data_IF_290053168498
#
_entry.id   IF_290053168498
#
_cell.length_a   1.000
_cell.length_b   1.000
_cell.length_c   1.000
_cell.angle_alpha   90.00
_cell.angle_beta   90.00
_cell.angle_gamma   90.00
#
_symmetry.space_group_name_H-M   'P 1'
#
loop_
_entity.id
_entity.type
_entity.pdbx_description
1 polymer ?
#
# COMPACT_ATOMS: atom_id res chain seq x y z
N UNK A 1 3.50 10.52 45.72
CA UNK A 1 3.59 9.15 44.91
C UNK A 1 1.71 9.30 44.44
N UNK A 2 1.74 8.26 43.19
CA UNK A 2 0.61 7.94 43.08
C UNK A 2 -0.33 6.71 43.93
N UNK A 3 -1.38 6.94 44.08
CA UNK A 3 -1.96 5.75 44.70
C UNK A 3 -2.64 4.88 44.22
N UNK A 4 -2.36 3.09 44.77
CA UNK A 4 -2.88 2.12 43.71
C UNK A 4 -3.70 1.81 42.74
N UNK A 5 -4.50 2.73 43.66
CA UNK A 5 -5.81 2.54 42.80
C UNK A 5 -5.94 3.09 41.54
N UNK A 6 -5.48 4.34 41.28
CA UNK A 6 -4.57 5.72 40.28
C UNK A 6 -4.49 4.39 39.02
N UNK A 7 -2.98 3.50 39.44
CA UNK A 7 -2.37 2.81 38.66
C UNK A 7 -2.81 1.62 38.18
N UNK A 8 -3.78 0.78 38.90
CA UNK A 8 -4.90 -0.01 38.27
C UNK A 8 -5.98 0.12 36.86
N UNK A 9 -6.34 1.72 37.31
CA UNK A 9 -7.50 2.37 36.23
C UNK A 9 -6.45 2.71 35.19
N UNK A 10 -5.50 2.84 35.07
CA UNK A 10 -4.63 3.66 34.78
C UNK A 10 -4.12 2.05 33.07
N UNK A 11 -3.75 1.04 34.07
CA UNK A 11 -3.68 -0.38 33.23
C UNK A 11 -4.54 -0.85 32.66
N UNK A 12 -5.75 -0.72 33.38
CA UNK A 12 -6.87 -1.31 32.64
C UNK A 12 -7.24 -0.45 31.39
N UNK A 13 -7.69 0.69 31.20
CA UNK A 13 -7.78 1.88 30.49
C UNK A 13 -6.45 1.35 28.91
N UNK A 14 -5.09 1.33 29.69
CA UNK A 14 -4.42 0.64 28.57
C UNK A 14 -4.49 -0.68 27.98
N UNK A 15 -4.86 -1.90 28.45
CA UNK A 15 -5.20 -2.86 28.10
C UNK A 15 -6.23 -2.98 27.12
N UNK A 16 -7.45 -2.02 27.78
CA UNK A 16 -8.68 -1.71 26.42
C UNK A 16 -8.15 -1.12 25.07
N UNK A 17 -6.72 -0.39 25.58
CA UNK A 17 -6.38 0.05 24.16
C UNK A 17 -5.98 -0.76 23.46
N UNK A 18 -4.91 -1.74 23.70
CA UNK A 18 -3.92 -2.85 23.51
C UNK A 18 -5.32 -4.03 22.75
N UNK A 19 -6.30 -3.69 22.89
CA UNK A 19 -7.50 -4.87 22.17
C UNK A 19 -7.74 -4.01 21.16
N UNK A 20 -7.76 -2.48 21.04
CA UNK A 20 -8.02 -2.16 19.69
C UNK A 20 -7.31 -2.63 18.60
N UNK A 21 -7.67 -3.56 17.36
CA UNK A 21 -6.97 -4.34 16.33
C UNK A 21 -7.13 -3.20 15.23
N UNK A 22 -5.78 -2.49 14.95
CA UNK A 22 -5.78 -2.25 13.67
C UNK A 22 -6.04 -2.83 12.08
N UNK A 23 -7.13 -2.37 11.16
CA UNK A 23 -6.81 -2.89 9.76
C UNK A 23 -6.55 -2.20 8.97
N UNK A 24 -5.88 -3.43 8.18
CA UNK A 24 -4.88 -2.88 6.65
C UNK A 24 -6.01 -2.47 5.82
N UNK A 25 -5.52 -0.99 5.16
CA UNK A 25 -6.29 -0.71 4.72
C UNK A 25 -5.93 -0.87 3.20
N UNK A 26 -4.08 -1.02 2.94
CA UNK A 26 -3.55 -0.80 2.11
C UNK A 26 -2.32 -1.14 2.16
N UNK A 27 -1.33 -1.79 0.86
CA UNK A 27 -0.23 -2.58 1.14
C UNK A 27 0.53 -2.21 -0.02
N UNK A 28 1.46 -0.94 0.15
CA UNK A 28 2.08 -1.06 -1.47
C UNK A 28 3.43 -1.26 -1.35
N UNK A 29 3.44 -2.31 -2.56
CA UNK A 29 4.85 -2.94 -2.79
C UNK A 29 5.44 -2.23 -4.35
N UNK A 30 6.84 -3.08 -4.01
CA UNK A 30 7.66 -2.47 -5.54
C UNK A 30 8.15 -3.80 -5.72
N UNK A 31 8.33 -3.98 -7.37
CA UNK A 31 9.08 -5.00 -7.95
C UNK A 31 9.93 -4.50 -9.39
N UNK A 32 10.87 -5.29 -9.56
CA UNK A 32 11.59 -5.29 -10.81
C UNK A 32 11.35 -6.27 -11.70
N UNK A 33 11.14 -6.34 -12.91
CA UNK A 33 10.79 -7.14 -14.06
C UNK A 33 11.79 -7.53 -14.43
N UNK A 34 12.85 -7.28 -13.90
CA UNK A 34 14.07 -7.34 -14.82
C UNK A 34 14.43 -7.65 -16.19
N UNK A 35 13.98 -6.59 -17.03
CA UNK A 35 13.38 -6.23 -18.36
C UNK A 35 13.09 -5.20 -18.94
N UNK A 36 13.43 -4.21 -19.63
CA UNK A 36 13.18 -2.90 -20.12
C UNK A 36 11.68 -3.52 -21.23
N UNK A 37 10.88 -2.11 -21.03
CA UNK A 37 9.63 -2.28 -21.51
C UNK A 37 8.91 -1.48 -22.51
N UNK A 38 8.48 -1.95 -23.41
CA UNK A 38 8.10 -1.21 -24.17
C UNK A 38 6.54 -0.87 -24.39
N UNK A 39 5.99 0.53 -22.73
CA UNK A 39 4.38 0.54 -22.47
C UNK A 39 3.77 0.65 -23.58
N UNK A 40 4.02 1.16 -24.88
CA UNK A 40 3.13 1.92 -26.18
C UNK A 40 2.54 -0.22 -26.61
N UNK A 41 3.60 -0.92 -26.45
CA UNK A 41 3.17 -2.36 -26.98
C UNK A 41 2.25 -2.46 -25.78
N UNK A 42 2.89 -3.19 -24.53
CA UNK A 42 2.32 -3.62 -23.86
C UNK A 42 0.08 -2.82 -23.41
N UNK A 43 0.75 -1.75 -23.77
CA UNK A 43 -1.03 -0.90 -23.85
C UNK A 43 -1.47 -1.07 -25.05
N UNK A 44 -1.14 -1.43 -26.60
CA UNK A 44 -1.87 -1.69 -27.72
C UNK A 44 -2.80 -3.38 -27.55
N UNK A 45 -1.81 -4.10 -26.55
CA UNK A 45 -2.30 -5.59 -26.75
C UNK A 45 -2.99 -5.88 -25.18
N UNK A 46 -2.82 -5.06 -24.15
CA UNK A 46 -3.42 -5.49 -22.67
C UNK A 46 -4.40 -4.35 -22.47
N UNK A 47 -5.86 -5.44 -22.17
CA UNK A 47 -7.06 -4.79 -21.65
C UNK A 47 -7.16 -4.28 -20.42
N UNK A 48 -7.96 -3.01 -20.23
CA UNK A 48 -7.96 -2.37 -18.59
C UNK A 48 -6.65 -1.53 -18.69
N UNK A 49 -5.94 -1.07 -19.44
CA UNK A 49 -4.29 -0.08 -19.42
C UNK A 49 -4.42 1.19 -19.54
N UNK A 50 -4.42 1.59 -18.83
CA UNK A 50 -4.33 3.50 -18.80
C UNK A 50 -2.86 3.82 -19.63
N UNK A 51 -2.85 4.73 -20.29
CA UNK A 51 -1.10 5.22 -21.16
C UNK A 51 -1.33 6.31 -21.86
N UNK A 52 -1.19 7.34 -21.19
CA UNK A 52 -0.70 8.59 -21.61
C UNK A 52 0.64 9.31 -21.38
N UNK A 53 1.70 9.41 -21.91
CA UNK A 53 3.13 9.33 -21.37
C UNK A 53 3.28 11.01 -21.00
N UNK A 54 1.84 11.66 -21.83
CA UNK A 54 2.56 12.82 -22.19
C UNK A 54 1.92 13.44 -20.46
N UNK A 55 1.10 12.91 -19.92
CA UNK A 55 0.21 12.80 -18.69
C UNK A 55 1.32 12.34 -17.36
N UNK A 56 1.56 11.63 -17.49
CA UNK A 56 2.44 10.44 -17.25
C UNK A 56 2.83 9.07 -17.58
N UNK A 57 4.43 9.63 -17.11
CA UNK A 57 5.45 8.06 -17.51
C UNK A 57 5.45 7.30 -17.17
N UNK A 58 4.20 6.36 -16.88
CA UNK A 58 4.17 4.92 -16.39
C UNK A 58 2.79 4.21 -17.12
N UNK A 59 2.38 2.89 -17.72
CA UNK A 59 1.70 2.38 -17.61
C UNK A 59 0.60 1.77 -16.51
N UNK A 60 -0.56 2.03 -16.60
CA UNK A 60 -1.63 2.05 -15.52
C UNK A 60 -2.10 0.27 -15.84
N UNK A 61 -2.30 -0.02 -15.24
CA UNK A 61 -3.13 -1.68 -15.26
C UNK A 61 -3.77 -2.18 -13.82
N UNK A 62 -4.75 -2.21 -13.94
CA UNK A 62 -6.11 -2.54 -12.80
C UNK A 62 -6.27 -4.07 -13.11
N UNK A 63 -7.04 -5.07 -11.37
CA UNK A 63 -6.78 -5.74 -11.17
C UNK A 63 -8.07 -5.85 -10.21
N UNK A 64 -9.54 -6.34 -10.86
CA UNK A 64 -10.52 -6.43 -9.67
C UNK A 64 -10.10 -7.86 -8.95
N UNK A 65 -9.76 -8.60 -9.15
CA UNK A 65 -9.61 -9.86 -7.91
C UNK A 65 -7.99 -10.10 -8.11
N UNK A 66 -6.79 -10.20 -6.71
CA UNK A 66 -7.57 -9.20 -5.72
C UNK A 66 -7.77 -8.07 -6.23
N UNK A 67 -7.83 -6.84 -5.56
CA UNK A 67 -8.18 -5.92 -6.12
C UNK A 67 -6.81 -4.65 -6.61
N UNK A 68 -6.67 -4.51 -7.36
CA UNK A 68 -5.20 -3.62 -7.43
C UNK A 68 -4.51 -3.02 -8.46
N UNK A 69 -3.57 -2.04 -8.56
CA UNK A 69 -3.35 -1.41 -9.59
C UNK A 69 -2.21 -1.29 -9.58
N UNK A 70 -1.52 -1.44 -10.57
CA UNK A 70 -0.42 -1.85 -10.90
C UNK A 70 -0.16 -0.36 -12.09
N UNK A 71 1.47 0.37 -11.46
CA UNK A 71 2.12 1.38 -11.99
C UNK A 71 3.72 0.70 -12.74
N UNK A 72 3.63 0.73 -14.14
CA UNK A 72 4.55 0.02 -14.36
C UNK A 72 5.62 1.08 -15.43
N UNK A 73 6.56 1.16 -15.10
CA UNK A 73 7.38 1.71 -16.00
C UNK A 73 9.20 1.35 -16.48
N UNK A 74 8.89 2.02 -17.73
CA UNK A 74 9.95 1.81 -19.00
C UNK A 74 11.24 0.65 -18.62
N UNK A 75 11.94 1.42 -17.49
CA UNK A 75 12.81 0.59 -16.71
C UNK A 75 12.51 -0.82 -16.12
N UNK A 76 11.60 -1.45 -16.53
CA UNK A 76 10.80 -2.98 -15.67
C UNK A 76 10.54 -2.94 -14.09
N UNK A 77 10.63 -1.72 -13.45
CA UNK A 77 10.15 -1.44 -12.26
C UNK A 77 8.40 -1.02 -12.14
N UNK A 78 7.99 -1.54 -11.36
CA UNK A 78 6.94 -1.93 -11.21
C UNK A 78 6.21 -1.35 -9.52
N UNK A 79 5.04 -0.55 -9.44
CA UNK A 79 4.71 -0.15 -8.11
C UNK A 79 3.06 -1.13 -7.98
N UNK A 80 2.85 -1.64 -7.34
CA UNK A 80 1.47 -2.18 -6.88
C UNK A 80 1.08 -1.85 -5.48
N UNK A 81 -0.32 -1.59 -5.97
CA UNK A 81 -1.62 -0.56 -4.48
C UNK A 81 -2.74 -1.24 -4.67
N UNK A 82 -3.48 -1.35 -3.59
CA UNK A 82 -4.88 -1.27 -3.48
C UNK A 82 -5.33 -2.68 -2.76
N UNK A 83 -4.19 -3.55 -2.12
CA UNK A 83 -4.26 -4.69 -1.76
C UNK A 83 -4.25 -4.34 -0.44
N UNK A 84 -4.73 -5.35 0.33
CA UNK A 84 -5.52 -5.63 1.92
C UNK A 84 -3.46 -6.13 2.83
N UNK A 85 -3.33 -6.80 2.21
CA UNK A 85 -2.36 -8.09 2.65
C UNK A 85 -1.16 -7.99 1.67
N UNK A 86 0.02 -8.86 2.35
CA UNK A 86 1.15 -9.19 1.33
C UNK A 86 0.92 -10.23 0.53
N UNK A 87 0.06 -11.25 0.87
CA UNK A 87 -0.02 -12.20 -0.17
C UNK A 87 -1.12 -11.94 -1.32
N UNK A 88 -2.15 -10.98 -1.11
CA UNK A 88 -2.87 -10.34 -2.00
C UNK A 88 -1.80 -9.73 -3.18
N UNK A 89 -0.93 -8.89 -2.56
CA UNK A 89 0.08 -8.40 -3.63
C UNK A 89 1.28 -8.82 -4.55
N UNK A 90 1.53 -10.12 -3.80
CA UNK A 90 1.67 -10.82 -4.40
C UNK A 90 1.08 -11.80 -5.60
N UNK A 91 0.14 -12.08 -5.40
CA UNK A 91 -0.93 -12.69 -6.56
C UNK A 91 -1.39 -11.60 -7.48
N UNK A 92 -1.31 -10.47 -6.82
CA UNK A 92 -1.75 -9.12 -7.72
C UNK A 92 -0.57 -9.11 -8.95
N UNK A 93 0.83 -9.05 -8.37
CA UNK A 93 1.86 -8.99 -8.90
C UNK A 93 2.27 -10.16 -10.18
N UNK A 94 1.77 -11.14 -9.66
CA UNK A 94 1.91 -12.06 -10.58
C UNK A 94 0.77 -12.10 -11.81
N UNK A 95 -0.22 -11.51 -11.84
CA UNK A 95 -1.19 -11.09 -12.38
C UNK A 95 -1.02 -10.55 -13.80
N UNK A 96 -0.23 -9.32 -13.28
CA UNK A 96 0.78 -8.09 -14.08
C UNK A 96 1.53 -9.01 -14.60
N UNK A 97 2.17 -9.59 -14.05
CA UNK A 97 3.30 -10.38 -14.79
C UNK A 97 3.06 -11.31 -16.36
N UNK A 98 1.50 -11.51 -15.80
CA UNK A 98 1.16 -12.53 -17.03
C UNK A 98 0.29 -11.76 -17.79
N UNK A 99 0.49 -10.58 -17.44
CA UNK A 99 -0.64 -9.48 -18.73
C UNK A 99 0.83 -9.13 -19.19
N UNK A 100 1.89 -8.65 -19.05
CA UNK A 100 3.46 -8.10 -19.39
C UNK A 100 3.47 -9.22 -20.56
N UNK A 101 3.76 -10.42 -20.15
CA UNK A 101 4.34 -11.75 -20.60
C UNK A 101 3.72 -12.13 -22.20
N UNK A 102 1.99 -11.71 -21.72
CA UNK A 102 0.90 -12.35 -23.08
C UNK A 102 1.28 -11.43 -24.27
N UNK A 103 1.85 -9.73 -23.76
CA UNK A 103 1.91 -8.69 -24.51
C UNK A 103 3.34 -8.98 -25.26
N UNK A 104 4.27 -9.77 -25.24
CA UNK A 104 5.51 -10.17 -25.33
C UNK A 104 6.53 -10.13 -25.03
N UNK A 105 6.92 -9.67 -23.86
CA UNK A 105 7.56 -9.78 -23.14
C UNK A 105 8.06 -10.96 -21.96
N UNK A 106 8.29 -12.25 -22.35
CA UNK A 106 8.00 -13.53 -21.71
C UNK A 106 9.21 -13.52 -20.97
N UNK A 107 10.44 -12.84 -21.53
CA UNK A 107 11.63 -12.95 -20.22
C UNK A 107 11.69 -11.75 -19.09
N UNK A 108 10.20 -11.65 -18.98
CA UNK A 108 10.38 -11.10 -17.39
C UNK A 108 10.19 -11.62 -16.45
N UNK A 109 10.88 -11.24 -15.49
CA UNK A 109 10.66 -12.19 -13.89
C UNK A 109 10.43 -11.23 -12.78
N UNK A 110 10.04 -11.55 -11.61
CA UNK A 110 9.94 -11.21 -10.56
C UNK A 110 11.35 -11.02 -9.59
N UNK A 111 11.76 -9.77 -9.40
CA UNK A 111 13.00 -10.11 -8.35
C UNK A 111 12.63 -8.71 -7.68
N UNK A 112 13.42 -8.77 -6.19
CA UNK A 112 13.11 -8.12 -4.98
C UNK A 112 11.89 -7.47 -5.04
N UNK A 113 10.89 -8.15 -4.89
CA UNK A 113 9.73 -7.91 -3.92
C UNK A 113 9.30 -7.51 -2.53
N UNK A 114 9.26 -6.07 -2.56
CA UNK A 114 9.46 -5.36 -1.50
C UNK A 114 8.18 -4.34 -0.69
N UNK A 115 7.77 -4.95 0.12
CA UNK A 115 6.68 -3.82 1.09
C UNK A 115 7.18 -2.54 1.28
N UNK A 116 6.38 -1.78 0.60
CA UNK A 116 7.43 -0.12 0.89
C UNK A 116 6.60 0.77 1.38
N UNK A 117 5.27 0.00 2.26
CA UNK A 117 4.20 1.01 2.55
C UNK A 117 3.06 0.20 3.15
N UNK A 118 2.50 0.36 4.18
CA UNK A 118 1.57 -0.24 5.10
C UNK A 118 0.79 0.57 5.72
N UNK A 119 -0.39 1.06 5.34
CA UNK A 119 -1.38 1.89 5.77
C UNK A 119 -2.78 1.32 6.23
N UNK A 120 -2.50 1.35 7.93
CA UNK A 120 -3.74 1.09 8.78
C UNK A 120 -4.95 2.11 9.50
N UNK A 121 -6.12 1.17 9.59
CA UNK A 121 -6.96 1.93 9.88
C UNK A 121 -7.65 1.63 11.60
N UNK A 122 -7.71 2.39 12.84
CA UNK A 122 -8.49 1.98 13.48
C UNK A 122 -9.18 2.84 13.97
N UNK A 123 -10.32 2.38 15.16
CA UNK A 123 -11.16 2.87 15.77
C UNK A 123 -11.30 2.98 17.46
N UNK A 124 -10.41 4.05 18.05
CA UNK A 124 -10.74 3.98 19.55
C UNK A 124 -12.10 4.17 20.14
N UNK A 125 -13.36 4.56 19.51
CA UNK A 125 -14.69 3.96 19.82
C UNK A 125 -14.63 5.01 21.22
N UNK A 126 -14.17 6.11 21.25
CA UNK A 126 -13.65 7.22 22.33
C UNK A 126 -13.42 8.63 21.84
N UNK A 127 -13.98 9.76 22.02
CA UNK A 127 -13.96 11.23 21.56
C UNK A 127 -12.56 10.87 22.52
N UNK A 128 -11.70 12.02 21.20
CA UNK A 128 -9.91 12.40 21.76
C UNK A 128 -10.49 13.78 21.52
N UNK A 129 -10.09 14.67 22.25
CA UNK A 129 -9.47 16.04 22.20
C UNK A 129 -8.37 16.41 21.66
N UNK A 130 -8.21 16.68 20.78
CA UNK A 130 -6.82 17.04 19.42
C UNK A 130 -6.21 18.13 19.76
N UNK A 131 -6.43 19.11 20.31
CA UNK A 131 -6.20 20.06 21.26
C UNK A 131 -5.56 20.06 22.55
N UNK A 132 -5.56 19.14 23.21
CA UNK A 132 -4.94 18.56 24.72
C UNK A 132 -3.56 17.89 24.17
N UNK A 133 -4.25 16.77 23.01
CA UNK A 133 -2.62 15.81 22.24
C UNK A 133 -1.81 16.90 21.31
N UNK A 134 -2.52 17.50 20.50
CA UNK A 134 -1.71 18.65 19.94
C UNK A 134 -0.84 19.87 20.45
N UNK A 135 -1.24 19.95 21.98
CA UNK A 135 -0.34 20.72 22.90
C UNK A 135 0.63 19.66 24.04
N UNK A 136 -0.06 18.83 24.01
CA UNK A 136 1.04 17.41 25.04
C UNK A 136 2.09 17.09 23.78
N UNK A 137 1.89 17.04 22.45
CA UNK A 137 2.84 16.37 21.68
C UNK A 137 3.36 16.72 20.49
N UNK A 138 3.54 18.23 20.84
CA UNK A 138 3.41 19.12 19.38
C UNK A 138 4.57 18.80 18.48
N UNK A 139 5.93 18.46 18.86
CA UNK A 139 6.50 18.02 18.17
C UNK A 139 6.70 16.03 17.89
N UNK A 140 5.27 15.69 18.25
CA UNK A 140 5.62 14.28 17.35
C UNK A 140 4.20 14.55 16.78
N UNK A 141 3.13 15.38 16.55
CA UNK A 141 2.30 15.44 16.13
C UNK A 141 2.63 16.44 14.39
N UNK A 142 2.10 16.20 13.22
CA UNK A 142 1.80 16.85 12.20
C UNK A 142 0.39 17.49 11.70
N UNK A 143 0.69 18.61 11.15
CA UNK A 143 -1.03 18.85 10.81
C UNK A 143 -0.66 18.75 9.23
N UNK A 144 -2.13 17.62 8.44
CA UNK A 144 -1.81 17.63 7.50
C UNK A 144 -3.34 18.44 6.76
N UNK A 145 -2.87 19.43 6.08
CA UNK A 145 -3.38 20.20 5.51
C UNK A 145 -3.95 19.73 3.96
#
# INVERSE_FOLDING_TARGET
GMTRETNSVLRKKFNDIIKIKPNIQNVVCTVDLNTVLDLKKIALKAKNTEFNPKKFHALVIRSREPKATALIFKSGKMVCTGTKTENEAKEATLKFLKVIKQAGFSSAKIKNFEVRNVVATCDFKKSIKLETVMFAYRNQCMVIV
#
